data_IF_590942901508
#
_entry.id   IF_590942901508
#
_cell.length_a   1.000
_cell.length_b   1.000
_cell.length_c   1.000
_cell.angle_alpha   90.00
_cell.angle_beta   90.00
_cell.angle_gamma   90.00
#
_symmetry.space_group_name_H-M   'P 1'
#
loop_
_entity.id
_entity.type
_entity.pdbx_description
1 polymer ?
#
# COMPACT_ATOMS: atom_id res chain seq x y z
N UNK A 1 -10.80 -5.42 5.05
CA UNK A 1 -10.58 -4.43 5.27
C UNK A 1 -12.29 -3.19 5.69
N UNK A 2 -12.62 -3.33 6.72
CA UNK A 2 -14.30 -2.79 6.97
C UNK A 2 -14.19 -1.10 7.15
N UNK A 3 -12.87 -0.62 7.41
CA UNK A 3 -13.06 1.37 7.37
C UNK A 3 -12.90 1.34 6.20
N UNK A 4 -13.60 2.76 6.19
CA UNK A 4 -14.04 3.39 4.68
C UNK A 4 -12.95 4.31 4.63
N UNK A 5 -12.05 4.39 5.75
CA UNK A 5 -11.00 5.50 4.84
C UNK A 5 -9.96 4.69 4.78
N UNK A 6 -9.47 3.48 5.39
CA UNK A 6 -8.62 2.57 4.30
C UNK A 6 -8.75 2.14 3.61
N UNK A 7 -10.31 1.70 2.92
CA UNK A 7 -10.66 1.59 1.48
C UNK A 7 -10.17 3.06 0.55
N UNK A 8 -11.07 3.92 0.87
CA UNK A 8 -10.95 5.33 0.05
C UNK A 8 -9.45 5.37 -0.17
N UNK A 9 -8.68 5.59 0.95
CA UNK A 9 -7.26 5.79 0.53
C UNK A 9 -6.79 4.80 -0.11
N UNK A 10 -6.40 3.41 0.06
CA UNK A 10 -6.27 2.72 -0.71
C UNK A 10 -6.78 2.46 -2.35
N UNK A 11 -7.63 2.49 -2.48
CA UNK A 11 -8.56 2.85 -3.87
C UNK A 11 -7.53 4.42 -4.97
N UNK A 12 -7.97 5.03 -4.15
CA UNK A 12 -6.87 6.06 -4.82
C UNK A 12 -5.47 6.15 -4.98
N UNK A 13 -5.01 5.74 -3.60
CA UNK A 13 -3.19 5.46 -3.53
C UNK A 13 -3.46 4.11 -5.05
N UNK A 14 -3.89 3.24 -5.60
CA UNK A 14 -3.92 2.75 -6.41
C UNK A 14 -4.32 3.07 -7.77
N UNK A 15 -4.92 3.66 -8.00
CA UNK A 15 -5.82 4.54 -9.23
C UNK A 15 -4.60 5.76 -9.46
N UNK A 16 -4.71 6.76 -8.50
CA UNK A 16 -3.66 8.26 -9.04
C UNK A 16 -2.11 8.17 -8.87
N UNK A 17 -1.76 7.21 -7.88
CA UNK A 17 -0.31 7.44 -7.43
C UNK A 17 0.52 6.52 -8.00
N UNK A 18 -0.08 5.12 -8.20
CA UNK A 18 0.61 3.68 -8.49
C UNK A 18 0.14 3.65 -9.97
N UNK A 19 -1.10 3.61 -10.39
CA UNK A 19 -1.25 3.26 -12.09
C UNK A 19 -0.49 4.15 -13.11
N UNK A 20 0.17 5.33 -13.14
CA UNK A 20 0.77 5.80 -13.89
C UNK A 20 2.35 4.96 -14.08
N UNK A 21 2.68 4.12 -13.06
CA UNK A 21 3.32 3.39 -13.23
C UNK A 21 3.53 1.87 -13.58
N UNK A 22 2.61 1.73 -14.36
CA UNK A 22 2.16 -0.15 -14.11
C UNK A 22 2.07 0.17 -16.00
N UNK A 23 2.63 -0.70 -16.64
CA UNK A 23 2.81 -1.34 -17.64
C UNK A 23 2.11 -1.98 -18.43
N UNK A 24 0.69 -2.46 -18.54
CA UNK A 24 0.02 -3.54 -18.34
C UNK A 24 -0.78 -3.41 -19.82
N UNK A 25 -1.13 -4.46 -20.52
CA UNK A 25 -2.23 -4.02 -22.09
C UNK A 25 -2.99 -4.73 -21.55
N UNK A 26 -4.42 -4.43 -21.75
CA UNK A 26 -5.71 -5.06 -21.57
C UNK A 26 -6.05 -5.35 -20.42
N UNK A 27 -5.76 -4.60 -19.49
CA UNK A 27 -6.40 -4.71 -18.38
C UNK A 27 -7.26 -3.49 -18.01
N UNK A 28 -8.34 -3.44 -17.35
CA UNK A 28 -8.55 -2.35 -17.03
C UNK A 28 -8.34 -2.03 -15.17
N UNK A 29 -7.80 -1.17 -14.79
CA UNK A 29 -6.66 -0.74 -13.65
C UNK A 29 -7.87 -0.61 -12.42
N UNK A 30 -9.36 -0.02 -13.02
CA UNK A 30 -10.12 0.75 -12.14
C UNK A 30 -11.22 -0.64 -11.82
N UNK A 31 -11.64 -1.50 -12.54
CA UNK A 31 -12.07 -2.90 -12.52
C UNK A 31 -11.09 -3.56 -11.05
N UNK A 32 -10.09 -3.80 -11.87
CA UNK A 32 -8.99 -4.34 -11.17
C UNK A 32 -8.71 -4.25 -9.58
N UNK A 33 -8.22 -2.85 -9.56
CA UNK A 33 -8.16 -1.95 -8.62
C UNK A 33 -9.77 -2.10 -7.32
N UNK A 34 -11.37 -2.57 -8.01
CA UNK A 34 -11.81 -2.61 -7.10
C UNK A 34 -12.36 -4.03 -6.49
N UNK A 35 -11.57 -5.14 -7.40
CA UNK A 35 -11.74 -6.30 -6.81
C UNK A 35 -10.65 -6.53 -5.99
N UNK A 36 -9.76 -6.08 -6.10
CA UNK A 36 -8.88 -5.78 -4.85
C UNK A 36 -9.05 -5.79 -3.49
N UNK A 37 -10.02 -3.91 -3.57
CA UNK A 37 -10.60 -4.23 -2.61
C UNK A 37 -11.16 -5.11 -1.83
N UNK A 38 -12.48 -5.32 -2.89
CA UNK A 38 -13.66 -6.51 -2.43
C UNK A 38 -12.67 -7.78 -1.88
N UNK A 39 -11.59 -8.64 -2.33
CA UNK A 39 -11.11 -9.90 -1.43
C UNK A 39 -10.07 -9.25 -0.52
N UNK A 40 -9.48 -7.76 0.10
CA UNK A 40 -9.20 -7.26 1.20
C UNK A 40 -9.98 -6.88 2.38
N UNK A 41 -11.53 -6.93 1.46
CA UNK A 41 -12.57 -6.84 2.63
C UNK A 41 -13.27 -8.17 3.12
N UNK A 42 -12.72 -9.52 2.07
CA UNK A 42 -13.41 -10.94 2.69
C UNK A 42 -12.83 -10.69 4.09
N UNK A 43 -13.68 -11.58 5.23
CA UNK A 43 -13.27 -11.84 6.07
C UNK A 43 -13.08 -12.99 6.52
N UNK A 44 -13.01 -14.24 5.48
CA UNK A 44 -12.64 -15.31 5.32
C UNK A 44 -11.00 -15.63 4.79
N UNK A 45 -10.06 -15.17 4.47
CA UNK A 45 -8.93 -14.56 4.37
C UNK A 45 -8.28 -14.08 5.63
N UNK A 46 -8.36 -14.42 6.29
CA UNK A 46 -7.21 -13.89 7.67
C UNK A 46 -5.88 -13.92 7.08
N UNK A 47 -4.84 -12.94 6.39
CA UNK A 47 -3.86 -12.61 6.69
C UNK A 47 -3.81 -11.70 8.09
N UNK A 48 -3.09 -12.28 8.56
CA UNK A 48 -2.15 -11.34 9.77
C UNK A 48 -1.47 -10.10 9.51
N UNK A 49 -1.96 -8.65 9.90
CA UNK A 49 -1.30 -7.52 8.59
C UNK A 49 0.11 -7.47 9.24
N UNK A 50 0.59 -7.97 10.18
CA UNK A 50 2.06 -8.27 10.29
C UNK A 50 2.76 -9.25 9.52
N UNK A 51 2.34 -10.72 8.97
CA UNK A 51 3.07 -11.21 8.25
C UNK A 51 2.90 -10.84 6.66
N UNK A 52 1.87 -9.65 6.12
CA UNK A 52 1.94 -8.93 5.01
C UNK A 52 3.28 -7.86 5.36
N UNK A 53 3.23 -7.47 6.46
CA UNK A 53 4.45 -6.30 6.46
C UNK A 53 5.80 -6.36 6.66
N UNK A 54 5.81 -8.07 6.24
CA UNK A 54 7.20 -8.47 6.95
C UNK A 54 7.81 -8.70 5.69
N UNK A 55 9.30 -8.79 5.41
CA UNK A 55 10.44 -8.11 4.37
C UNK A 55 10.35 -6.85 3.71
N UNK A 56 9.31 -5.76 4.53
CA UNK A 56 9.33 -4.19 3.67
C UNK A 56 10.40 -3.40 3.29
N UNK A 57 11.49 -3.88 3.68
CA UNK A 57 12.81 -2.98 3.09
C UNK A 57 13.08 -3.69 1.83
N UNK A 58 12.71 -5.29 1.85
CA UNK A 58 12.81 -5.78 0.11
C UNK A 58 11.56 -5.44 -0.41
N UNK A 59 10.41 -4.78 -0.19
CA UNK A 59 9.15 -4.92 -1.36
C UNK A 59 9.20 -3.22 -1.58
N UNK A 60 10.21 -2.41 -0.70
CA UNK A 60 10.37 -0.74 -0.99
C UNK A 60 10.45 -0.39 -2.03
N UNK A 61 11.54 -1.12 -2.71
CA UNK A 61 12.03 -0.20 -4.19
C UNK A 61 11.16 -0.26 -5.36
N UNK A 62 10.12 -1.37 -5.30
CA UNK A 62 9.57 -2.34 -6.47
C UNK A 62 8.18 -1.68 -6.41
N UNK A 63 7.74 -1.78 -5.33
CA UNK A 63 6.35 -1.47 -4.70
C UNK A 63 6.01 0.24 -4.73
N UNK A 64 6.99 0.89 -4.77
CA UNK A 64 7.17 2.62 -3.70
C UNK A 64 8.03 3.17 -4.34
N UNK A 65 9.34 3.23 -4.62
CA UNK A 65 10.44 3.94 -5.33
C UNK A 65 10.33 4.32 -6.48
N UNK A 66 9.88 3.18 -7.42
CA UNK A 66 9.47 3.49 -8.67
C UNK A 66 8.06 4.83 -8.84
N UNK A 67 7.19 4.75 -8.25
CA UNK A 67 5.90 5.49 -8.39
C UNK A 67 6.64 6.83 -7.92
N UNK A 68 7.13 6.94 -7.09
CA UNK A 68 7.76 8.32 -5.88
C UNK A 68 8.64 9.15 -7.46
N UNK A 69 9.65 8.08 -7.52
CA UNK A 69 10.69 8.57 -8.61
C UNK A 69 9.56 9.07 -9.64
N UNK A 70 8.56 8.40 -9.99
CA UNK A 70 7.77 9.31 -11.49
C UNK A 70 7.11 10.51 -11.06
N UNK A 71 6.27 10.50 -9.80
CA UNK A 71 6.01 11.66 -9.69
C UNK A 71 6.97 13.02 -9.16
N UNK A 72 7.85 12.98 -8.79
CA UNK A 72 9.15 13.64 -9.02
C UNK A 72 9.39 14.06 -9.96
N UNK A 73 10.05 13.39 -11.24
CA UNK A 73 10.23 13.73 -12.33
C UNK A 73 9.47 14.64 -13.13
N UNK A 74 7.87 14.26 -13.24
CA UNK A 74 6.78 14.99 -13.50
C UNK A 74 5.92 16.20 -12.72
N UNK A 75 6.69 16.54 -11.46
CA UNK A 75 6.24 17.61 -10.87
C UNK A 75 4.96 17.18 -10.20
N UNK A 76 4.38 16.29 -10.29
CA UNK A 76 2.81 15.74 -9.42
C UNK A 76 2.83 15.44 -7.78
N UNK A 77 1.52 15.85 -7.55
CA UNK A 77 1.52 15.34 -5.70
C UNK A 77 1.49 14.06 -5.15
N UNK A 78 1.85 13.73 -4.81
CA UNK A 78 1.87 12.27 -4.24
C UNK A 78 1.63 11.98 -2.64
N UNK A 79 0.33 12.76 -2.11
CA UNK A 79 0.42 12.21 -0.60
C UNK A 79 0.43 11.34 -0.46
N UNK A 80 -0.56 10.24 -0.51
CA UNK A 80 -0.58 9.18 -0.23
C UNK A 80 0.90 8.19 0.14
N UNK A 81 1.47 8.17 -1.13
CA UNK A 81 2.66 7.56 -1.16
C UNK A 81 3.70 8.16 -0.28
N UNK A 82 3.64 9.48 0.21
CA UNK A 82 4.89 9.82 1.15
C UNK A 82 4.20 9.23 2.34
N UNK A 83 2.68 9.26 2.70
CA UNK A 83 2.38 8.62 4.07
C UNK A 83 2.57 7.19 4.40
N UNK A 84 2.63 6.61 3.03
CA UNK A 84 2.74 5.22 3.44
C UNK A 84 4.55 5.03 3.43
N UNK A 85 5.05 5.87 2.69
CA UNK A 85 6.91 5.65 3.38
C UNK A 85 7.11 5.92 4.69
N UNK A 86 6.46 7.42 5.00
CA UNK A 86 6.37 7.61 6.33
C UNK A 86 6.14 6.58 7.74
N UNK A 87 4.77 5.74 7.06
CA UNK A 87 4.73 4.40 8.19
C UNK A 87 5.58 3.49 8.06
N UNK A 88 6.23 3.52 6.62
CA UNK A 88 6.98 2.11 6.27
C UNK A 88 8.16 2.21 7.12
N UNK A 89 9.03 3.58 7.29
CA UNK A 89 10.08 3.82 7.88
C UNK A 89 9.61 3.55 9.21
N UNK A 90 8.84 4.15 9.95
CA UNK A 90 8.56 3.93 11.26
C UNK A 90 8.17 2.41 11.77
N UNK A 91 7.84 1.81 11.05
CA UNK A 91 8.30 0.14 10.97
C UNK A 91 9.60 -0.50 11.48
N UNK A 92 10.20 -0.32 10.09
CA UNK A 92 11.50 -0.58 9.76
C UNK A 92 12.55 0.12 11.20
N UNK A 93 12.21 1.04 11.87
CA UNK A 93 12.66 1.77 12.91
C UNK A 93 12.60 1.08 14.66
N UNK A 94 11.56 -0.35 14.43
CA UNK A 94 11.19 -1.01 15.66
C UNK A 94 10.00 -0.56 16.15
N UNK A 95 9.38 0.97 16.06
CA UNK A 95 8.41 1.45 16.75
C UNK A 95 7.04 0.84 16.46
N UNK A 96 7.10 -0.46 16.41
CA UNK A 96 5.44 -1.55 16.25
C UNK A 96 5.97 -2.10 16.90
N UNK A 97 6.18 -2.57 17.91
CA UNK A 97 6.89 -3.62 18.89
C UNK A 97 6.89 -2.94 20.18
N UNK A 98 5.71 -3.60 20.55
CA UNK A 98 5.09 -3.84 21.91
C UNK A 98 3.90 -4.16 21.71
N UNK A 99 3.27 -5.82 21.62
CA UNK A 99 3.01 -6.49 21.92
C UNK A 99 3.78 -7.43 23.58
N UNK A 100 3.08 -6.65 24.26
CA UNK A 100 3.30 -7.13 25.51
C UNK A 100 2.62 -8.35 25.90
N UNK A 101 4.18 -9.69 26.29
CA UNK A 101 3.23 -10.98 26.51
C UNK A 101 2.28 -11.11 27.92
N UNK A 102 1.44 -11.15 27.71
CA UNK A 102 0.38 -11.36 28.95
C UNK A 102 0.81 -13.28 29.01
N UNK A 103 1.83 -13.51 29.52
CA UNK A 103 1.40 -14.43 30.90
C UNK A 103 3.23 -15.14 31.33
#
# INVERSE_FOLDING_TARGET
MEDEHYRRSAHALMLKEQAPTLKVKGVDLGHYADLLIARYSNPALRHRTWQIAMDGSQKLPQRMLDSVRWHLVHQKPFPLLRWVWRAGCAMSAGWMNRGTPST
#
